data_IF_342017706722
#
_entry.id   IF_342017706722
#
_cell.length_a   1.000
_cell.length_b   1.000
_cell.length_c   1.000
_cell.angle_alpha   90.00
_cell.angle_beta   90.00
_cell.angle_gamma   90.00
#
_symmetry.space_group_name_H-M   'P 1'
#
loop_
_entity.id
_entity.type
_entity.pdbx_description
1 polymer ?
#
# COMPACT_ATOMS: atom_id res chain seq x y z
N UNK A 1 39.52 23.13 -14.80
CA UNK A 1 38.60 22.86 -14.88
C UNK A 1 38.48 21.22 -14.66
N UNK A 2 37.49 20.70 -13.03
CA UNK A 2 37.93 19.33 -12.93
C UNK A 2 38.84 19.56 -11.30
N UNK A 3 38.05 19.90 -10.43
CA UNK A 3 38.12 19.17 -8.92
C UNK A 3 36.83 20.02 -7.98
N UNK A 4 35.79 19.59 -7.65
CA UNK A 4 35.00 20.07 -6.88
C UNK A 4 33.75 19.20 -6.71
N UNK A 5 33.56 17.59 -6.49
CA UNK A 5 32.31 16.94 -6.46
C UNK A 5 32.81 15.76 -5.59
N UNK A 6 33.59 15.77 -4.11
CA UNK A 6 33.60 14.91 -3.30
C UNK A 6 33.39 15.67 -2.38
N UNK A 7 32.35 15.62 -1.78
CA UNK A 7 31.75 15.85 -0.26
C UNK A 7 30.43 16.75 0.26
N UNK A 8 29.35 15.56 -0.54
CA UNK A 8 28.31 16.04 0.00
C UNK A 8 27.29 14.39 0.25
N UNK A 9 28.23 13.00 1.20
CA UNK A 9 27.42 12.05 1.01
C UNK A 9 27.95 11.35 2.55
N UNK A 10 27.98 11.93 3.25
CA UNK A 10 28.16 11.92 4.82
C UNK A 10 27.37 12.96 5.55
N UNK A 11 26.32 12.27 6.12
CA UNK A 11 25.50 12.46 7.30
C UNK A 11 24.00 11.69 7.07
N UNK A 12 24.26 10.24 7.04
CA UNK A 12 23.39 9.63 7.35
C UNK A 12 23.05 9.03 8.49
N UNK A 13 22.19 9.42 9.65
CA UNK A 13 21.98 9.17 10.74
C UNK A 13 21.81 7.57 10.50
N UNK A 14 22.28 6.62 11.43
CA UNK A 14 21.66 5.23 11.94
C UNK A 14 20.09 5.26 11.79
N UNK A 15 19.72 5.00 11.01
CA UNK A 15 18.51 4.03 11.29
C UNK A 15 18.52 2.26 10.89
N UNK A 16 18.31 1.99 12.05
CA UNK A 16 18.31 0.32 11.90
C UNK A 16 16.98 -0.15 11.39
N UNK A 17 17.27 -1.21 10.01
CA UNK A 17 15.95 -1.42 9.00
C UNK A 17 15.61 -3.02 9.93
N UNK A 18 14.66 -3.04 10.92
CA UNK A 18 13.98 -3.99 11.84
C UNK A 18 12.54 -3.41 11.46
N UNK A 19 11.05 -4.38 10.47
CA UNK A 19 10.00 -4.24 10.31
C UNK A 19 9.01 -4.32 9.10
N UNK A 20 10.18 -4.51 8.06
CA UNK A 20 9.58 -4.92 6.97
C UNK A 20 9.78 -6.70 6.36
N UNK A 21 9.09 -7.32 5.92
CA UNK A 21 9.09 -8.19 5.82
C UNK A 21 9.68 -8.77 4.52
N UNK A 22 10.40 -7.66 3.75
CA UNK A 22 10.99 -7.67 1.99
C UNK A 22 12.27 -7.40 2.73
N UNK A 23 13.22 -8.14 2.89
CA UNK A 23 14.58 -7.72 2.37
C UNK A 23 14.90 -7.91 0.75
N UNK A 24 14.87 -7.51 0.11
CA UNK A 24 14.60 -7.48 -1.29
C UNK A 24 15.24 -9.01 -2.13
N UNK A 25 15.11 -9.70 -3.05
CA UNK A 25 15.73 -10.28 -3.47
C UNK A 25 17.00 -10.68 -3.79
N UNK A 26 17.92 -11.17 -3.26
CA UNK A 26 19.67 -11.55 -3.54
C UNK A 26 19.55 -11.89 -5.00
N UNK A 27 20.89 -12.07 -5.74
CA UNK A 27 21.63 -12.11 -6.69
C UNK A 27 21.17 -13.79 -6.98
N UNK A 28 20.57 -14.35 -6.10
CA UNK A 28 20.27 -15.87 -5.67
C UNK A 28 18.61 -16.21 -6.47
N UNK A 29 18.04 -15.31 -6.01
CA UNK A 29 16.08 -15.46 -6.36
C UNK A 29 15.72 -16.23 -5.14
N UNK A 30 16.59 -16.17 -4.11
CA UNK A 30 15.46 -17.22 -2.93
C UNK A 30 14.92 -16.12 -1.79
N UNK A 31 13.35 -16.60 -1.35
CA UNK A 31 12.96 -16.01 -0.10
C UNK A 31 13.45 -16.72 0.95
N UNK A 32 13.44 -15.57 2.04
CA UNK A 32 13.99 -16.15 3.35
C UNK A 32 12.93 -16.00 4.42
N UNK A 33 12.23 -16.70 4.47
CA UNK A 33 11.23 -16.30 5.60
C UNK A 33 11.72 -17.42 7.08
N UNK A 34 11.75 -16.34 7.83
CA UNK A 34 12.21 -16.37 9.25
C UNK A 34 11.28 -17.01 10.60
N UNK A 35 10.51 -17.64 10.65
CA UNK A 35 9.76 -17.80 11.60
C UNK A 35 9.77 -18.23 13.00
N UNK A 36 9.15 -17.07 13.54
CA UNK A 36 9.31 -16.72 15.30
C UNK A 36 8.15 -17.24 16.00
N UNK A 37 8.20 -18.33 16.60
CA UNK A 37 7.63 -19.46 17.63
C UNK A 37 6.67 -18.46 18.42
N UNK A 38 5.43 -18.31 18.51
CA UNK A 38 4.47 -17.84 19.50
C UNK A 38 4.53 -18.27 20.87
N UNK A 39 4.50 -17.74 22.39
CA UNK A 39 4.24 -19.03 23.66
C UNK A 39 2.93 -19.07 23.66
N UNK A 40 2.19 -20.67 24.33
CA UNK A 40 1.19 -20.69 24.83
C UNK A 40 0.28 -19.70 25.71
N UNK A 41 -0.59 -19.04 25.76
CA UNK A 41 -1.06 -18.43 26.66
C UNK A 41 -2.44 -19.74 27.14
N UNK A 42 -2.12 -20.01 28.45
CA UNK A 42 -2.61 -21.01 29.59
C UNK A 42 -4.50 -20.65 29.59
N UNK A 43 -5.72 -21.32 28.96
CA UNK A 43 -6.85 -20.94 29.43
C UNK A 43 -7.38 -21.30 30.84
N UNK A 44 -7.84 -20.08 31.49
CA UNK A 44 -9.30 -20.47 33.06
C UNK A 44 -10.28 -20.33 32.82
N UNK A 45 -10.76 -21.09 32.72
CA UNK A 45 -12.05 -21.90 33.11
C UNK A 45 -12.79 -21.06 33.89
N UNK A 46 -13.60 -19.66 33.51
CA UNK A 46 -14.73 -19.47 34.72
C UNK A 46 -16.12 -19.97 34.53
N UNK A 47 -16.46 -20.58 35.14
CA UNK A 47 -18.79 -20.98 34.51
C UNK A 47 -19.25 -19.67 35.32
N UNK A 48 -20.61 -19.63 34.42
CA UNK A 48 -20.94 -18.56 34.75
C UNK A 48 -22.52 -18.97 34.64
N UNK A 49 -23.10 -18.77 35.62
CA UNK A 49 -24.47 -19.76 35.83
C UNK A 49 -26.12 -18.43 34.97
N UNK A 50 -26.23 -18.67 34.18
CA UNK A 50 -27.32 -18.20 33.68
C UNK A 50 -28.76 -18.24 34.43
N UNK A 51 -28.87 -16.78 34.78
CA UNK A 51 -30.35 -16.30 35.31
C UNK A 51 -31.21 -15.76 34.07
N UNK A 52 -32.36 -16.87 33.54
CA UNK A 52 -33.11 -16.51 32.65
C UNK A 52 -34.01 -15.19 33.26
N UNK A 53 -34.09 -13.91 32.34
CA UNK A 53 -34.59 -12.99 32.47
C UNK A 53 -35.21 -12.32 31.07
N UNK A 54 -36.54 -12.84 30.99
CA UNK A 54 -37.15 -12.50 29.25
C UNK A 54 -36.91 -10.63 29.52
N UNK A 55 -36.26 -10.75 28.21
CA UNK A 55 -36.33 -8.93 27.87
C UNK A 55 -37.00 -9.09 26.25
N UNK A 56 -37.93 -8.50 26.11
CA UNK A 56 -38.31 -7.83 25.02
C UNK A 56 -37.57 -7.89 23.89
N UNK A 57 -37.71 -8.56 22.68
CA UNK A 57 -37.04 -8.46 21.09
C UNK A 57 -37.77 -6.84 21.20
N UNK A 58 -37.14 -6.04 21.15
CA UNK A 58 -36.96 -4.80 19.85
C UNK A 58 -35.94 -5.21 18.76
N UNK A 59 -36.48 -5.70 17.66
CA UNK A 59 -35.48 -5.86 16.43
C UNK A 59 -35.43 -4.56 16.17
N UNK A 60 -33.95 -3.17 16.38
CA UNK A 60 -33.79 -2.70 15.76
C UNK A 60 -32.82 -3.19 14.53
N UNK A 61 -33.58 -3.14 13.77
CA UNK A 61 -33.17 -3.37 12.28
C UNK A 61 -32.16 -2.68 11.92
N UNK A 62 -30.49 -3.29 11.97
CA UNK A 62 -29.18 -2.79 11.96
C UNK A 62 -28.85 -2.85 10.60
N UNK A 63 -29.82 -1.52 9.64
CA UNK A 63 -29.51 -1.70 8.47
C UNK A 63 -27.65 -1.81 8.40
N UNK A 64 -26.82 -2.73 7.95
CA UNK A 64 -26.09 -3.16 7.29
C UNK A 64 -26.09 -2.48 5.95
N UNK A 65 -26.02 -1.30 6.22
CA UNK A 65 -25.98 -0.61 4.57
C UNK A 65 -24.20 -1.31 3.37
N UNK A 66 -24.54 -2.09 2.94
CA UNK A 66 -23.85 -2.37 2.17
C UNK A 66 -23.13 -1.31 1.35
N UNK A 67 -21.75 -0.90 1.99
CA UNK A 67 -20.84 -0.03 1.29
C UNK A 67 -21.16 -0.29 -0.78
N UNK A 68 -21.65 0.67 -1.15
CA UNK A 68 -21.80 0.77 -2.30
C UNK A 68 -20.66 -0.07 -3.28
N UNK A 69 -20.85 -1.40 -3.34
CA UNK A 69 -19.77 -2.41 -4.57
C UNK A 69 -20.13 -1.84 -5.66
N UNK A 70 -19.38 -0.63 -6.30
CA UNK A 70 -19.66 -0.10 -7.28
C UNK A 70 -18.95 -1.22 -8.29
N UNK A 71 -19.53 -1.71 -8.64
CA UNK A 71 -19.17 -3.13 -9.76
C UNK A 71 -18.56 -2.08 -11.47
N UNK A 72 -17.70 -1.16 -10.89
CA UNK A 72 -16.63 -0.66 -12.01
C UNK A 72 -16.11 -1.43 -12.37
N UNK A 73 -15.69 -1.63 -13.51
CA UNK A 73 -14.58 -2.85 -14.42
C UNK A 73 -13.50 -2.54 -13.24
N UNK A 74 -12.67 -3.57 -12.82
CA UNK A 74 -12.01 -3.81 -12.06
C UNK A 74 -10.56 -3.09 -12.91
N UNK A 75 -10.19 -1.83 -12.13
CA UNK A 75 -9.24 -1.64 -13.17
C UNK A 75 -7.48 -1.66 -12.88
N UNK A 76 -7.39 -2.54 -13.75
CA UNK A 76 -5.46 -3.11 -13.60
C UNK A 76 -4.94 -2.84 -14.65
N UNK A 77 -3.57 -2.64 -14.27
CA UNK A 77 -2.56 -2.65 -15.04
C UNK A 77 -1.92 -4.24 -15.17
N UNK A 78 -1.46 -4.92 -16.19
CA UNK A 78 -0.43 -6.32 -16.29
C UNK A 78 0.66 -6.13 -17.57
N UNK A 79 1.64 -6.07 -16.51
CA UNK A 79 3.05 -6.23 -17.16
C UNK A 79 3.43 -7.01 -17.81
N UNK A 80 4.48 -6.85 -18.79
CA UNK A 80 4.85 -7.97 -19.35
C UNK A 80 5.55 -9.03 -18.87
N UNK A 81 5.56 -10.38 -19.31
CA UNK A 81 6.21 -11.86 -18.80
C UNK A 81 7.77 -11.40 -18.53
N UNK A 82 7.72 -11.20 -17.37
CA UNK A 82 9.62 -11.47 -17.20
C UNK A 82 10.20 -12.84 -17.27
N UNK A 83 10.89 -13.70 -18.19
CA UNK A 83 11.74 -14.39 -17.63
C UNK A 83 12.79 -14.59 -16.36
N UNK A 84 12.31 -15.85 -15.91
CA UNK A 84 13.17 -16.11 -14.35
C UNK A 84 14.33 -16.97 -15.24
N UNK A 85 15.97 -17.20 -14.10
CA UNK A 85 16.95 -17.78 -14.52
C UNK A 85 16.48 -18.99 -13.77
N UNK A 86 16.48 -20.14 -14.67
CA UNK A 86 16.00 -21.22 -14.08
C UNK A 86 14.10 -21.94 -14.57
N UNK A 87 13.72 -21.18 -15.34
CA UNK A 87 12.91 -21.35 -16.38
C UNK A 87 11.51 -20.73 -15.59
N UNK A 88 10.26 -20.56 -16.51
CA UNK A 88 9.02 -19.86 -16.11
C UNK A 88 9.38 -18.33 -16.39
N UNK A 89 8.15 -17.68 -16.32
CA UNK A 89 7.64 -16.37 -15.91
C UNK A 89 6.78 -16.10 -14.99
N UNK A 90 7.45 -14.55 -14.48
CA UNK A 90 6.73 -13.58 -13.89
C UNK A 90 5.77 -12.84 -14.31
N UNK A 91 4.57 -12.49 -13.78
CA UNK A 91 3.68 -11.26 -14.79
C UNK A 91 3.52 -10.56 -13.28
N UNK A 92 3.50 -9.00 -13.24
CA UNK A 92 3.17 -8.31 -12.46
C UNK A 92 1.64 -7.94 -12.81
N UNK A 93 0.79 -7.46 -12.02
CA UNK A 93 -0.53 -6.93 -12.25
C UNK A 93 -0.90 -6.28 -11.18
N UNK A 94 -1.25 -5.12 -11.25
CA UNK A 94 -1.91 -4.03 -10.32
C UNK A 94 -3.26 -3.64 -10.62
N UNK A 95 -3.91 -4.02 -9.51
CA UNK A 95 -4.99 -3.84 -9.33
C UNK A 95 -5.45 -2.48 -8.34
N UNK A 96 -6.05 -1.54 -9.10
CA UNK A 96 -6.40 -0.09 -8.85
C UNK A 96 -7.59 -0.24 -7.49
N UNK A 97 -7.75 0.02 -6.53
CA UNK A 97 -8.87 0.93 -5.76
C UNK A 97 -9.24 2.20 -6.25
N UNK A 98 -9.75 3.06 -5.16
CA UNK A 98 -9.59 3.26 -3.69
C UNK A 98 -10.44 2.01 -3.09
N UNK A 99 -10.51 0.89 -2.10
CA UNK A 99 -10.92 0.52 -1.39
C UNK A 99 -10.92 0.38 0.08
N UNK A 100 -11.65 0.28 1.16
CA UNK A 100 -11.64 0.13 2.11
C UNK A 100 -10.58 -0.77 2.65
N UNK A 101 -9.46 -0.80 3.95
CA UNK A 101 -8.32 -1.57 4.13
C UNK A 101 -9.44 -2.40 5.13
N UNK A 102 -8.57 -3.87 4.42
CA UNK A 102 -9.26 -5.07 5.14
C UNK A 102 -8.85 -5.42 6.79
N UNK A 103 -9.28 -6.03 7.71
CA UNK A 103 -8.48 -5.38 8.95
C UNK A 103 -6.79 -6.16 9.23
N UNK A 104 -6.27 -6.79 8.48
CA UNK A 104 -4.96 -6.78 8.44
C UNK A 104 -3.97 -5.74 7.73
N UNK A 105 -4.60 -4.73 7.00
CA UNK A 105 -4.19 -3.48 6.69
C UNK A 105 -4.52 -2.69 7.45
N UNK A 106 -5.54 -2.33 8.37
CA UNK A 106 -5.89 -1.58 9.25
C UNK A 106 -5.05 -1.91 10.38
N UNK A 107 -4.65 -3.06 10.66
CA UNK A 107 -3.62 -2.99 11.81
C UNK A 107 -2.48 -2.66 11.16
N UNK A 108 -1.88 -2.77 10.52
CA UNK A 108 -0.37 -2.80 9.47
C UNK A 108 -0.73 -1.35 9.56
N UNK A 109 -1.34 -0.13 9.37
CA UNK A 109 -1.62 1.39 9.55
C UNK A 109 -1.44 1.37 10.58
N UNK A 110 -2.60 0.92 11.98
CA UNK A 110 -2.27 1.35 12.85
C UNK A 110 -0.89 1.27 13.72
N UNK A 111 0.13 0.05 13.43
CA UNK A 111 1.02 -0.07 14.03
C UNK A 111 2.22 0.93 13.34
N UNK A 112 1.93 1.27 11.74
CA UNK A 112 2.54 1.99 11.13
C UNK A 112 2.94 3.17 11.73
N UNK A 113 1.69 4.08 12.14
CA UNK A 113 1.18 5.44 12.44
C UNK A 113 1.86 5.47 13.88
N UNK A 114 1.41 3.90 14.90
CA UNK A 114 2.05 4.39 16.53
C UNK A 114 3.26 3.62 16.53
N UNK A 115 3.79 3.84 15.69
CA UNK A 115 5.77 3.44 15.57
C UNK A 115 6.44 4.62 15.44
N UNK A 116 5.62 5.84 14.69
CA UNK A 116 6.01 6.77 14.69
C UNK A 116 5.43 8.26 15.51
N UNK A 117 5.04 7.56 16.43
CA UNK A 117 4.37 8.44 17.29
C UNK A 117 3.19 8.96 17.10
N UNK A 118 2.41 8.72 15.89
CA UNK A 118 1.11 9.11 15.25
C UNK A 118 -0.06 8.06 15.97
N UNK A 119 -1.11 8.90 15.73
CA UNK A 119 -2.33 7.50 15.73
C UNK A 119 -3.24 7.90 14.43
N UNK A 120 -3.10 6.59 13.86
CA UNK A 120 -4.37 6.31 12.46
C UNK A 120 -5.89 7.15 12.80
N UNK A 121 -5.73 7.91 12.07
CA UNK A 121 -7.26 8.39 11.19
C UNK A 121 -8.19 7.59 10.42
N UNK A 122 -7.15 7.16 9.64
CA UNK A 122 -8.12 6.17 8.42
C UNK A 122 -6.55 5.30 7.52
N UNK A 123 -7.56 4.28 6.64
CA UNK A 123 -6.91 3.62 6.19
C UNK A 123 -7.49 3.79 4.86
N UNK A 124 -7.31 3.89 3.62
CA UNK A 124 -6.93 3.44 2.38
C UNK A 124 -6.46 2.52 1.50
N UNK A 125 -6.95 1.39 0.61
CA UNK A 125 -6.53 0.17 0.00
C UNK A 125 -6.21 0.78 -1.29
N UNK A 126 -4.84 1.04 -1.40
CA UNK A 126 -5.06 2.21 -3.22
C UNK A 126 -4.80 1.21 -4.07
N UNK A 127 -3.94 -0.21 -3.58
CA UNK A 127 -3.81 -0.73 -5.11
C UNK A 127 -2.94 -2.08 -4.63
N UNK A 128 -3.57 -3.59 -5.38
CA UNK A 128 -2.88 -4.51 -4.95
C UNK A 128 -2.07 -4.65 -6.21
N UNK A 129 -0.97 -5.25 -5.93
CA UNK A 129 0.51 -5.75 -6.58
C UNK A 129 0.57 -7.73 -6.36
N UNK A 130 0.10 -7.55 -7.39
CA UNK A 130 0.08 -9.20 -7.65
C UNK A 130 1.32 -9.96 -8.55
N UNK A 131 1.92 -10.91 -7.96
CA UNK A 131 3.24 -11.47 -9.03
C UNK A 131 2.96 -12.51 -9.03
N UNK A 132 2.16 -13.23 -10.23
CA UNK A 132 2.21 -14.17 -10.75
C UNK A 132 3.42 -15.21 -11.56
N UNK A 133 3.64 -16.37 -10.98
CA UNK A 133 4.82 -17.27 -11.52
C UNK A 133 4.25 -18.36 -12.40
N UNK A 134 4.25 -18.52 -13.31
CA UNK A 134 4.18 -19.84 -14.14
C UNK A 134 5.48 -20.47 -14.74
N UNK A 135 5.65 -21.86 -14.33
CA UNK A 135 6.80 -22.42 -14.46
C UNK A 135 6.24 -23.77 -15.22
N UNK A 136 6.74 -24.77 -15.68
CA UNK A 136 6.04 -25.92 -16.43
C UNK A 136 6.25 -27.10 -14.90
N UNK A 137 7.06 -26.50 -13.61
CA UNK A 137 6.11 -27.65 -12.33
C UNK A 137 5.38 -27.22 -11.48
N UNK A 138 5.89 -25.49 -11.35
CA UNK A 138 5.21 -25.20 -10.27
C UNK A 138 4.30 -23.57 -10.80
N UNK A 139 2.73 -23.46 -10.53
CA UNK A 139 2.29 -21.90 -10.22
C UNK A 139 2.23 -21.18 -9.02
N UNK A 140 2.59 -20.51 -8.94
CA UNK A 140 2.59 -19.72 -7.65
C UNK A 140 2.40 -17.98 -8.01
N UNK A 141 1.72 -17.35 -6.25
CA UNK A 141 1.71 -15.91 -6.45
C UNK A 141 1.45 -15.20 -5.48
N UNK A 142 1.60 -14.26 -5.15
CA UNK A 142 2.13 -13.29 -4.27
C UNK A 142 0.62 -12.43 -4.52
N UNK A 143 0.40 -11.62 -3.50
CA UNK A 143 0.01 -10.75 -3.32
C UNK A 143 -0.07 -9.73 -2.29
N UNK A 144 0.12 -8.24 -2.26
CA UNK A 144 0.09 -7.34 -1.31
C UNK A 144 -0.20 -6.20 -1.75
N UNK A 145 -1.27 -5.26 -1.02
CA UNK A 145 -2.00 -4.23 -0.74
C UNK A 145 -0.97 -3.43 -0.19
N UNK A 146 -0.95 -2.47 -1.29
CA UNK A 146 -0.66 -1.07 -1.69
C UNK A 146 -1.69 0.26 -0.47
N UNK A 147 -1.03 0.37 0.80
CA UNK A 147 -2.11 1.15 1.49
C UNK A 147 -1.80 2.29 2.37
N UNK A 148 -2.12 3.40 1.70
CA UNK A 148 -2.24 5.15 2.27
C UNK A 148 -2.76 5.00 3.68
N UNK A 149 -1.81 4.80 4.53
CA UNK A 149 -1.86 5.10 6.57
C UNK A 149 -1.85 6.45 6.67
N UNK A 150 -3.55 6.84 7.07
CA UNK A 150 -3.89 8.75 6.97
C UNK A 150 -3.33 8.71 8.50
N UNK A 151 -2.01 8.20 9.14
CA UNK A 151 -1.87 8.84 10.17
C UNK A 151 -2.20 10.68 10.89
N UNK A 152 -2.15 11.04 11.65
CA UNK A 152 -2.65 12.35 12.27
C UNK A 152 -1.27 13.20 12.29
N UNK A 153 -0.70 12.77 10.96
CA UNK A 153 0.48 14.17 10.15
C UNK A 153 0.22 15.54 10.29
N UNK A 154 1.28 15.89 10.55
CA UNK A 154 1.29 18.01 10.54
C UNK A 154 1.09 17.89 8.33
N UNK A 155 0.28 18.99 8.55
CA UNK A 155 0.47 19.33 7.13
C UNK A 155 1.95 19.90 6.65
N UNK A 156 2.79 19.99 5.68
CA UNK A 156 4.05 20.77 5.36
C UNK A 156 3.24 22.34 4.45
N UNK A 157 3.76 23.00 4.54
CA UNK A 157 3.73 24.32 4.41
C UNK A 157 3.74 24.26 2.55
N UNK A 158 3.03 25.42 1.94
CA UNK A 158 3.20 25.48 0.49
C UNK A 158 4.34 25.53 0.11
N UNK A 159 5.17 25.84 0.73
CA UNK A 159 6.88 26.18 0.12
C UNK A 159 7.24 24.69 -0.09
N UNK A 160 6.79 23.96 0.97
CA UNK A 160 7.34 22.47 1.33
C UNK A 160 6.74 21.47 0.35
N UNK A 161 5.70 21.83 0.04
CA UNK A 161 4.68 20.87 -0.72
C UNK A 161 5.13 21.02 -1.93
N UNK A 162 5.42 22.40 -2.09
CA UNK A 162 6.12 22.66 -3.31
C UNK A 162 7.06 22.47 -4.12
N UNK A 163 8.51 22.26 -3.19
CA UNK A 163 9.58 21.59 -3.16
C UNK A 163 9.43 20.47 -3.13
N UNK A 164 8.77 19.40 -2.66
CA UNK A 164 8.45 18.14 -2.45
C UNK A 164 7.72 17.60 -3.92
N UNK A 165 6.93 18.60 -4.51
CA UNK A 165 6.53 18.34 -5.89
C UNK A 165 7.78 18.96 -7.17
N UNK A 166 7.87 19.74 -6.96
CA UNK A 166 9.59 20.29 -8.23
C UNK A 166 10.81 18.83 -7.74
N UNK A 167 10.63 18.21 -6.75
CA UNK A 167 11.91 17.37 -6.82
C UNK A 167 11.35 16.17 -7.20
N UNK A 168 9.77 15.41 -7.19
CA UNK A 168 9.31 14.73 -7.74
C UNK A 168 9.20 14.82 -9.68
N UNK A 169 8.98 16.05 -10.07
CA UNK A 169 8.87 16.51 -11.17
C UNK A 169 10.47 16.26 -11.90
N UNK A 170 11.04 16.37 -11.39
CA UNK A 170 12.64 16.42 -11.69
C UNK A 170 12.98 14.60 -12.27
N UNK A 171 12.73 14.21 -11.04
CA UNK A 171 13.43 12.70 -10.89
C UNK A 171 12.61 11.86 -11.91
N UNK A 172 10.95 12.26 -12.35
CA UNK A 172 9.91 11.30 -12.69
C UNK A 172 10.65 10.34 -13.78
N UNK A 173 11.21 11.56 -14.74
CA UNK A 173 11.73 10.78 -15.86
C UNK A 173 12.81 9.32 -15.55
N UNK A 174 13.68 9.69 -14.92
CA UNK A 174 14.86 8.71 -14.45
C UNK A 174 14.23 7.49 -13.64
N UNK A 175 13.55 8.05 -12.37
CA UNK A 175 12.43 6.86 -12.28
C UNK A 175 11.58 5.96 -13.27
N UNK A 176 10.71 6.69 -13.67
CA UNK A 176 10.41 5.58 -15.16
C UNK A 176 10.91 5.03 -15.66
N UNK A 177 12.41 5.54 -16.22
CA UNK A 177 13.63 4.22 -16.99
C UNK A 177 13.99 3.26 -15.90
N UNK A 178 14.69 3.90 -14.40
CA UNK A 178 14.04 2.31 -14.01
C UNK A 178 13.81 1.79 -13.38
N UNK A 179 12.27 2.14 -13.31
CA UNK A 179 11.01 0.64 -13.32
C UNK A 179 10.84 0.37 -14.77
N UNK A 180 10.89 0.41 -15.61
CA UNK A 180 11.27 -0.13 -17.52
C UNK A 180 12.24 -1.28 -17.10
N UNK A 181 13.39 -0.88 -16.72
CA UNK A 181 14.17 -1.76 -16.36
C UNK A 181 14.33 -2.93 -15.35
N UNK A 182 13.21 -3.24 -14.56
CA UNK A 182 12.77 -3.87 -13.39
C UNK A 182 11.50 -4.75 -14.11
N UNK A 183 10.69 -3.94 -14.28
CA UNK A 183 9.16 -4.60 -14.21
C UNK A 183 8.69 -4.34 -15.65
N UNK A 184 9.47 -3.65 -16.77
CA UNK A 184 9.29 -3.82 -18.28
C UNK A 184 8.51 -1.96 -18.14
N UNK A 185 8.03 -1.12 -19.33
CA UNK A 185 7.44 -0.79 -19.25
C UNK A 185 6.54 0.48 -18.56
N UNK A 186 6.57 1.55 -18.36
CA UNK A 186 5.78 2.18 -17.37
C UNK A 186 3.97 2.48 -17.67
N UNK A 187 3.44 1.72 -17.71
CA UNK A 187 1.78 2.03 -17.47
C UNK A 187 0.90 3.48 -18.09
N UNK A 188 0.84 2.56 -19.00
CA UNK A 188 -0.02 3.78 -19.81
C UNK A 188 -1.69 3.95 -20.16
N UNK A 189 -2.20 4.81 -20.62
CA UNK A 189 -3.62 4.67 -21.06
C UNK A 189 -3.74 3.84 -22.49
N UNK A 190 -4.61 3.94 -22.58
CA UNK A 190 -5.51 3.50 -23.82
C UNK A 190 -4.82 4.93 -25.02
N UNK A 191 -4.90 6.18 -24.79
CA UNK A 191 -4.45 6.92 -25.59
C UNK A 191 -2.71 7.37 -25.42
N UNK A 192 -1.82 6.80 -24.78
CA UNK A 192 -0.56 6.68 -24.74
C UNK A 192 -0.46 7.35 -23.80
N UNK A 193 -0.85 8.63 -22.80
CA UNK A 193 -0.49 9.02 -21.75
C UNK A 193 0.06 8.41 -20.49
N UNK A 194 0.94 8.35 -20.04
CA UNK A 194 1.64 7.65 -18.69
C UNK A 194 0.77 7.74 -17.76
N UNK A 195 1.09 6.81 -16.66
CA UNK A 195 0.30 6.89 -15.82
C UNK A 195 0.44 7.73 -14.41
N UNK A 196 0.47 8.24 -13.95
CA UNK A 196 0.88 9.20 -12.73
C UNK A 196 1.69 8.45 -11.64
N UNK A 197 3.18 9.17 -11.50
CA UNK A 197 3.35 8.27 -10.27
C UNK A 197 3.09 9.05 -8.82
N UNK A 198 2.20 8.14 -8.36
CA UNK A 198 1.12 8.24 -6.86
C UNK A 198 2.07 8.03 -5.45
N UNK A 199 1.78 9.12 -4.90
CA UNK A 199 3.01 8.70 -3.63
C UNK A 199 1.91 8.10 -2.77
N UNK A 200 2.35 6.81 -2.16
CA UNK A 200 1.56 5.98 -1.09
C UNK A 200 1.42 6.93 -0.02
N UNK A 201 2.29 7.87 0.44
CA UNK A 201 2.31 8.71 1.74
C UNK A 201 2.37 9.73 0.83
N UNK A 202 1.58 10.71 1.02
CA UNK A 202 1.41 11.64 0.04
C UNK A 202 2.50 12.89 0.52
N UNK A 203 2.56 14.20 -0.55
CA UNK A 203 3.73 15.07 -0.30
C UNK A 203 2.90 16.15 0.38
N UNK A 204 1.76 16.20 1.15
CA UNK A 204 1.81 17.09 1.99
C UNK A 204 1.86 17.02 3.19
N UNK A 205 1.60 15.68 3.67
CA UNK A 205 1.91 14.81 4.90
C UNK A 205 3.08 14.14 4.94
N UNK A 206 4.28 14.59 4.11
CA UNK A 206 5.60 14.44 4.29
C UNK A 206 6.41 13.17 3.74
N UNK A 207 5.31 12.77 2.81
CA UNK A 207 5.97 11.57 1.87
C UNK A 207 6.69 11.86 1.28
N UNK A 208 7.72 10.65 0.99
CA UNK A 208 8.97 11.52 0.39
C UNK A 208 8.63 11.45 -1.29
N UNK A 209 9.47 12.12 -1.80
CA UNK A 209 8.80 12.20 -3.30
C UNK A 209 9.58 11.79 -4.16
N UNK A 210 10.62 10.99 -4.34
CA UNK A 210 11.92 9.99 -4.69
C UNK A 210 11.78 8.12 -4.22
N UNK A 211 11.36 7.96 -3.33
CA UNK A 211 11.36 6.95 -2.21
C UNK A 211 10.92 5.42 -3.01
N UNK A 212 11.21 4.78 -3.82
CA UNK A 212 10.76 3.41 -4.46
C UNK A 212 9.59 2.88 -3.85
N UNK A 213 9.95 3.08 -2.73
CA UNK A 213 8.88 2.41 -2.17
C UNK A 213 7.60 3.34 -1.44
N UNK A 214 7.52 4.08 -2.36
CA UNK A 214 6.37 5.27 -1.94
C UNK A 214 5.79 5.96 -3.42
N UNK A 215 6.05 5.52 -4.37
CA UNK A 215 5.75 5.69 -5.62
C UNK A 215 5.37 4.00 -6.44
N UNK A 216 3.69 4.52 -6.86
CA UNK A 216 3.11 3.47 -7.61
C UNK A 216 2.55 3.94 -9.03
N UNK A 217 2.48 3.24 -10.19
CA UNK A 217 2.12 3.68 -11.13
C UNK A 217 0.67 3.93 -11.03
N UNK A 218 -0.40 5.11 -11.68
CA UNK A 218 -1.90 4.95 -11.24
C UNK A 218 -2.44 5.79 -12.22
N UNK A 219 -3.96 5.04 -12.52
CA UNK A 219 -4.57 5.42 -13.25
C UNK A 219 -4.91 6.96 -13.29
N UNK A 220 -4.86 8.16 -14.06
CA UNK A 220 -4.91 9.73 -13.95
C UNK A 220 -6.12 9.91 -13.54
N UNK A 221 -7.43 9.71 -13.64
CA UNK A 221 -8.63 9.66 -13.33
C UNK A 221 -8.81 9.12 -11.62
N UNK A 222 -8.16 7.91 -11.66
CA UNK A 222 -8.20 7.85 -10.16
C UNK A 222 -7.22 8.04 -9.33
N UNK A 223 -6.13 8.67 -10.05
CA UNK A 223 -5.15 9.46 -9.11
C UNK A 223 -5.91 11.23 -8.96
N UNK A 224 -6.77 11.48 -9.69
CA UNK A 224 -7.56 12.90 -9.68
C UNK A 224 -8.60 12.63 -8.36
N UNK A 225 -9.23 11.61 -8.32
CA UNK A 225 -10.28 11.39 -7.04
C UNK A 225 -9.59 11.01 -6.03
N UNK A 226 -8.60 10.38 -5.89
CA UNK A 226 -7.73 10.41 -4.53
C UNK A 226 -7.87 11.47 -3.71
N UNK A 227 -7.35 12.97 -4.84
CA UNK A 227 -7.27 13.91 -3.60
C UNK A 227 -8.29 14.40 -2.55
N UNK A 228 -9.88 14.50 -3.06
CA UNK A 228 -10.74 14.41 -1.36
C UNK A 228 -11.31 13.16 -0.56
N UNK A 229 -10.95 12.69 -1.43
CA UNK A 229 -10.68 10.78 -0.42
C UNK A 229 -9.31 10.94 0.59
N UNK A 230 -8.44 11.41 0.03
CA UNK A 230 -7.45 11.78 1.29
C UNK A 230 -8.08 12.68 2.58
N UNK A 231 -8.85 14.03 2.15
CA UNK A 231 -8.98 14.87 2.81
C UNK A 231 -10.13 13.71 3.90
N UNK A 232 -10.77 13.06 3.36
CA UNK A 232 -12.09 12.30 4.12
C UNK A 232 -11.22 11.59 5.46
N UNK A 233 -10.05 10.85 4.93
CA UNK A 233 -9.38 9.46 5.36
C UNK A 233 -8.78 10.67 6.73
N UNK A 234 -7.89 11.34 6.21
CA UNK A 234 -7.30 12.20 7.48
C UNK A 234 -8.00 12.88 8.11
N UNK A 235 -9.20 13.28 8.03
CA UNK A 235 -10.17 13.83 8.57
C UNK A 235 -10.90 12.64 10.22
N UNK A 236 -10.23 11.48 9.86
CA UNK A 236 -11.26 10.02 10.66
C UNK A 236 -12.78 9.92 10.12
N UNK A 237 -12.98 10.54 8.75
CA UNK A 237 -14.14 10.17 8.61
C UNK A 237 -14.30 8.75 8.05
N UNK A 238 -15.82 8.31 8.33
CA UNK A 238 -16.27 7.05 7.48
C UNK A 238 -16.21 7.40 5.48
N UNK A 239 -15.77 6.24 5.10
CA UNK A 239 -15.75 4.80 5.18
C UNK A 239 -13.88 4.23 5.72
N UNK A 240 -13.35 5.28 5.65
CA UNK A 240 -12.21 5.12 6.06
C UNK A 240 -11.55 4.57 7.48
N UNK A 241 -12.38 4.56 8.44
CA UNK A 241 -12.31 4.07 9.62
C UNK A 241 -12.59 3.21 9.99
N UNK A 242 -13.49 2.75 8.80
CA UNK A 242 -14.20 1.18 8.98
C UNK A 242 -13.78 0.06 8.09
N UNK A 243 -13.66 -1.43 8.67
CA UNK A 243 -12.61 -2.15 8.36
C UNK A 243 -14.08 -2.67 7.02
N UNK A 244 -12.78 -2.87 6.00
CA UNK A 244 -13.37 -3.24 4.50
C UNK A 244 -13.57 -5.02 4.32
N UNK A 245 -13.70 -5.33 3.30
CA UNK A 245 -13.80 -6.48 3.16
C UNK A 245 -12.09 -7.57 2.09
N UNK A 246 -11.86 -8.53 2.82
CA UNK A 246 -10.33 -8.98 2.34
C UNK A 246 -9.84 -9.27 0.74
N UNK A 247 -11.38 -9.61 0.44
CA UNK A 247 -10.89 -9.20 -1.79
C UNK A 247 -11.64 -8.09 -2.11
N UNK A 248 -11.62 -7.35 -2.38
CA UNK A 248 -12.15 -6.06 -2.40
C UNK A 248 -12.90 -6.03 -4.15
N UNK A 249 -12.09 -6.65 -5.17
CA UNK A 249 -12.20 -7.09 -6.57
C UNK A 249 -12.63 -8.30 -6.88
N UNK A 250 -12.92 -8.98 -6.23
CA UNK A 250 -12.88 -10.61 -6.57
C UNK A 250 -11.73 -11.52 -6.44
N UNK A 251 -11.94 -12.80 -6.51
CA UNK A 251 -10.61 -13.77 -6.45
C UNK A 251 -10.45 -14.24 -8.02
#
# INVERSE_FOLDING_TARGET
MRAKARNALRNRGNFTPTDYPFRGIDNSGCIVLSQRTMPRLKSNTTRVCCHATLVALLFAACAETPLPRTANAVRKWVGPPVNVPGGGQFRTVIYYGPWQCSRQLMDYCANKCSGSGHALQGCMWLADVKMDFQGTVMRAGSRFGMTHCCCNYGKLSPDQTAAARSRWSNARPGFREAWANRFGAWPTEPNGRLYEGHHVRDLWHGGNPTDWDNIIPFPKDLHTELFDLYNECYANDPPWTQVGVDYPYGE
#
